data_IF_110163294325
#
_entry.id   IF_110163294325
#
_cell.length_a   1.000
_cell.length_b   1.000
_cell.length_c   1.000
_cell.angle_alpha   90.00
_cell.angle_beta   90.00
_cell.angle_gamma   90.00
#
_symmetry.space_group_name_H-M   'P 1'
#
loop_
_entity.id
_entity.type
_entity.pdbx_description
1 polymer ?
#
# COMPACT_ATOMS: atom_id res chain seq x y z
N UNK A 1 1.28 12.80 30.14
CA UNK A 1 2.80 12.25 28.77
C UNK A 1 2.95 11.44 28.33
N UNK A 2 2.48 11.49 26.94
CA UNK A 2 2.28 10.67 25.67
C UNK A 2 3.76 10.34 25.59
N UNK A 3 4.17 8.89 26.02
CA UNK A 3 4.99 7.79 25.49
C UNK A 3 5.02 7.58 23.82
N UNK A 4 6.42 8.45 23.37
CA UNK A 4 6.26 8.34 21.75
C UNK A 4 7.49 6.73 22.10
N UNK A 5 6.07 6.33 20.69
CA UNK A 5 6.45 4.21 21.04
C UNK A 5 8.09 4.47 20.81
N UNK A 6 9.08 3.82 21.17
CA UNK A 6 10.47 3.53 20.85
C UNK A 6 10.32 3.15 19.92
N UNK A 7 11.80 4.07 18.58
CA UNK A 7 12.07 3.94 17.60
C UNK A 7 12.68 2.87 17.76
N UNK A 8 12.21 1.28 17.97
CA UNK A 8 12.68 0.42 17.67
C UNK A 8 13.91 0.45 16.78
N UNK A 9 15.01 0.15 16.85
CA UNK A 9 16.42 0.47 16.18
C UNK A 9 16.68 -0.70 15.40
N UNK A 10 16.14 -0.67 13.69
CA UNK A 10 16.41 -1.16 12.70
C UNK A 10 17.68 -1.73 12.47
N UNK A 11 17.75 -3.49 12.94
CA UNK A 11 18.69 -3.74 12.89
C UNK A 11 18.96 -4.85 11.69
N UNK A 12 19.89 -4.78 11.18
CA UNK A 12 20.93 -5.23 9.74
C UNK A 12 21.29 -6.95 10.02
N UNK A 13 21.26 -7.72 9.34
CA UNK A 13 22.08 -9.14 9.25
C UNK A 13 23.42 -8.37 8.86
N UNK A 14 24.48 -8.97 9.60
CA UNK A 14 25.96 -8.68 9.27
C UNK A 14 26.57 -10.05 8.80
N UNK A 15 27.30 -10.18 7.24
CA UNK A 15 28.46 -10.89 6.88
C UNK A 15 29.14 -11.38 8.25
N UNK A 16 30.45 -12.11 7.67
CA UNK A 16 31.49 -12.46 8.50
C UNK A 16 32.19 -11.47 8.68
N UNK A 17 32.35 -10.40 7.53
CA UNK A 17 33.50 -9.20 7.51
C UNK A 17 32.73 -8.26 8.45
N UNK A 18 31.53 -8.29 8.83
CA UNK A 18 30.50 -7.44 9.77
C UNK A 18 29.96 -6.32 8.95
N UNK A 19 29.86 -6.86 6.96
CA UNK A 19 29.28 -5.36 6.44
C UNK A 19 27.33 -6.43 6.30
N UNK A 20 26.97 -5.53 5.88
CA UNK A 20 25.20 -5.59 5.78
C UNK A 20 25.34 -6.80 4.92
N UNK A 21 24.00 -7.59 5.33
CA UNK A 21 23.93 -7.97 3.59
C UNK A 21 23.41 -7.92 2.98
N UNK A 22 22.96 -7.83 1.74
CA UNK A 22 22.38 -7.01 0.25
C UNK A 22 20.76 -8.11 0.73
N UNK A 23 19.67 -6.77 0.49
CA UNK A 23 18.80 -7.61 0.24
C UNK A 23 17.72 -6.82 -1.23
N UNK A 24 17.75 -7.71 -1.74
CA UNK A 24 16.58 -6.75 -2.96
C UNK A 24 15.27 -6.63 -3.38
N UNK A 25 14.55 -6.97 -2.11
CA UNK A 25 13.64 -6.31 -1.54
C UNK A 25 13.57 -4.67 -1.01
N UNK A 26 14.43 -5.23 0.22
CA UNK A 26 14.57 -3.74 1.03
C UNK A 26 15.80 -3.26 1.61
N UNK A 27 16.93 -3.63 0.16
CA UNK A 27 18.04 -2.79 0.13
C UNK A 27 19.12 -3.76 0.98
N UNK A 28 18.74 -4.01 2.68
CA UNK A 28 19.64 -4.94 2.88
C UNK A 28 18.91 -6.02 3.95
N UNK A 29 19.06 -6.78 4.66
CA UNK A 29 18.89 -8.09 5.01
C UNK A 29 18.50 -7.43 6.24
N UNK A 30 17.19 -7.29 6.88
CA UNK A 30 16.71 -7.43 8.29
C UNK A 30 16.67 -8.62 9.54
N UNK A 31 17.46 -7.87 10.60
CA UNK A 31 17.39 -9.59 11.80
C UNK A 31 15.90 -9.92 11.86
N UNK A 32 15.47 -10.98 12.21
CA UNK A 32 14.29 -11.81 12.59
C UNK A 32 13.58 -10.58 13.68
N UNK A 33 14.23 -10.52 14.91
CA UNK A 33 13.42 -9.02 15.64
C UNK A 33 13.17 -8.08 15.33
N UNK A 34 14.34 -7.53 13.82
CA UNK A 34 13.59 -6.33 13.51
C UNK A 34 12.40 -6.20 12.55
N UNK A 35 12.29 -7.26 12.44
CA UNK A 35 11.12 -8.09 11.17
C UNK A 35 10.13 -8.27 11.89
N UNK A 36 9.92 -9.03 13.29
CA UNK A 36 9.05 -9.15 14.29
C UNK A 36 8.88 -7.82 15.00
N UNK A 37 9.38 -6.93 15.40
CA UNK A 37 8.78 -5.74 15.93
C UNK A 37 8.29 -4.41 14.77
N UNK A 38 8.57 -4.92 13.42
CA UNK A 38 7.82 -4.39 12.57
C UNK A 38 6.34 -5.17 12.43
N UNK A 39 6.29 -6.13 12.42
CA UNK A 39 5.20 -6.73 12.88
C UNK A 39 4.17 -6.69 13.80
N UNK A 40 4.47 -6.38 15.09
CA UNK A 40 4.50 -6.01 16.38
C UNK A 40 3.40 -4.20 15.86
N UNK A 41 4.36 -3.51 15.01
CA UNK A 41 3.90 -1.86 15.38
C UNK A 41 3.53 -2.13 14.41
N UNK A 42 3.09 -2.89 13.01
CA UNK A 42 1.99 -3.06 12.54
C UNK A 42 0.40 -3.27 12.49
N UNK A 43 0.76 -4.73 13.67
CA UNK A 43 -0.40 -5.39 14.29
C UNK A 43 -0.90 -3.89 15.30
N UNK A 44 -0.45 -3.47 15.69
CA UNK A 44 -0.33 -2.13 16.59
C UNK A 44 -1.34 -1.17 15.99
N UNK A 45 -1.16 -0.46 14.92
CA UNK A 45 -1.86 0.33 14.09
C UNK A 45 -2.96 0.09 13.56
N UNK A 46 -3.15 -1.57 13.42
CA UNK A 46 -3.88 -1.73 12.43
C UNK A 46 -5.44 -1.79 13.67
N UNK A 47 -5.11 -2.21 14.64
CA UNK A 47 -6.03 -1.97 16.23
C UNK A 47 -7.34 -1.19 16.04
N UNK A 48 -8.37 -1.59 15.27
CA UNK A 48 -9.84 -0.55 15.42
C UNK A 48 -9.74 0.28 14.17
N UNK A 49 -8.85 -0.18 12.99
CA UNK A 49 -8.57 0.35 11.70
C UNK A 49 -8.81 -0.70 10.22
N UNK A 50 -9.32 -2.19 11.21
CA UNK A 50 -9.48 -3.51 10.38
C UNK A 50 -9.98 -3.02 9.29
N UNK A 51 -9.30 -3.79 7.54
CA UNK A 51 -9.64 -3.59 6.87
C UNK A 51 -11.38 -4.12 6.83
N UNK A 52 -12.63 -3.41 6.11
CA UNK A 52 -13.46 -3.67 6.16
C UNK A 52 -14.52 -3.56 4.77
N UNK A 53 -15.18 -4.76 4.68
CA UNK A 53 -15.98 -4.89 3.43
C UNK A 53 -16.60 -3.99 3.09
N UNK A 54 -17.28 -3.68 3.82
CA UNK A 54 -18.68 -2.33 3.96
C UNK A 54 -18.16 -1.20 5.01
N UNK A 55 -18.48 0.68 4.23
CA UNK A 55 -18.26 0.96 5.42
C UNK A 55 -19.40 1.83 5.31
N UNK A 56 -19.34 2.01 7.14
CA UNK A 56 -20.41 2.01 8.29
C UNK A 56 -20.67 3.56 7.76
N UNK A 57 -22.05 4.20 7.47
CA UNK A 57 -22.15 5.45 7.35
C UNK A 57 -21.92 6.28 7.75
N UNK A 58 -21.20 6.21 9.12
CA UNK A 58 -20.67 7.14 10.37
C UNK A 58 -19.84 7.50 9.78
N UNK A 59 -18.80 6.93 9.07
CA UNK A 59 -17.56 7.09 8.17
C UNK A 59 -18.01 7.60 6.86
N UNK A 60 -19.36 7.73 6.16
CA UNK A 60 -19.39 8.26 4.86
C UNK A 60 -19.13 9.67 4.94
N UNK A 61 -18.50 10.57 4.43
CA UNK A 61 -18.27 12.35 4.37
C UNK A 61 -19.90 12.29 3.74
N UNK A 62 -20.60 13.36 4.02
CA UNK A 62 -21.62 13.81 3.44
C UNK A 62 -21.09 15.64 3.10
N UNK A 63 -20.58 15.67 1.87
CA UNK A 63 -20.76 17.01 1.01
C UNK A 63 -21.82 18.04 1.55
N UNK A 64 -22.61 17.58 1.95
CA UNK A 64 -24.04 18.38 2.75
C UNK A 64 -23.54 18.97 4.11
N UNK A 65 -22.42 18.24 4.76
CA UNK A 65 -22.21 18.18 5.97
C UNK A 65 -20.74 18.86 6.43
N UNK A 66 -20.08 19.84 5.47
CA UNK A 66 -18.87 19.65 5.69
C UNK A 66 -17.90 19.77 6.91
N UNK A 67 -19.02 20.12 8.34
CA UNK A 67 -18.03 20.13 9.70
C UNK A 67 -17.96 18.55 10.17
N UNK A 68 -18.74 17.49 9.57
CA UNK A 68 -18.29 16.16 9.67
C UNK A 68 -16.97 15.56 9.21
N UNK A 69 -15.90 15.58 9.39
CA UNK A 69 -14.47 15.02 8.84
C UNK A 69 -14.46 13.41 9.71
N UNK A 70 -15.09 12.55 9.16
CA UNK A 70 -14.73 11.25 9.74
C UNK A 70 -13.24 10.81 8.92
N UNK A 71 -12.58 10.26 10.05
CA UNK A 71 -11.16 9.65 9.24
C UNK A 71 -11.50 8.93 8.19
N UNK A 72 -10.74 9.00 6.52
CA UNK A 72 -10.52 8.81 5.56
C UNK A 72 -9.96 7.04 5.04
N UNK A 73 -10.75 6.37 4.71
CA UNK A 73 -10.99 5.08 4.28
C UNK A 73 -11.04 5.47 2.87
N UNK A 74 -10.04 4.40 2.18
CA UNK A 74 -10.13 4.15 0.50
C UNK A 74 -10.53 2.59 0.21
N UNK A 75 -11.58 2.68 -0.91
CA UNK A 75 -11.71 1.25 -1.15
C UNK A 75 -10.74 0.95 -2.63
N UNK A 76 -10.20 -0.31 -2.43
CA UNK A 76 -9.30 -1.15 -3.30
C UNK A 76 -8.66 -2.38 -2.85
N UNK A 77 -8.44 -2.26 -3.97
CA UNK A 77 -6.73 -3.57 -3.50
C UNK A 77 -5.33 -3.43 -2.85
N UNK A 78 -5.22 -3.79 -1.94
CA UNK A 78 -4.09 -3.82 -0.99
C UNK A 78 -2.97 -4.82 -1.86
N UNK A 79 -2.10 -5.05 -1.92
CA UNK A 79 -0.81 -5.62 -2.22
C UNK A 79 0.61 -5.66 -1.86
N UNK A 80 1.40 -6.05 -1.88
CA UNK A 80 3.00 -6.26 -0.92
C UNK A 80 3.79 -5.87 -2.03
N UNK A 81 4.53 -5.76 -1.15
CA UNK A 81 5.71 -5.22 -2.62
C UNK A 81 6.85 -6.19 -3.16
N UNK A 82 6.08 -7.94 -2.74
CA UNK A 82 6.69 -9.01 -3.82
C UNK A 82 5.46 -8.91 -4.93
N UNK A 83 4.67 -8.43 -4.93
CA UNK A 83 3.52 -8.48 -6.06
C UNK A 83 3.79 -7.37 -6.43
N UNK A 84 4.34 -6.20 -6.11
CA UNK A 84 5.01 -4.98 -7.19
C UNK A 84 5.95 -5.09 -7.91
N UNK A 85 7.01 -5.96 -7.20
CA UNK A 85 7.97 -6.41 -7.87
C UNK A 85 7.74 -7.50 -9.22
N UNK A 86 6.72 -8.23 -9.03
CA UNK A 86 6.54 -9.70 -9.59
C UNK A 86 5.58 -9.20 -10.77
N UNK A 87 5.19 -7.90 -11.10
CA UNK A 87 4.58 -6.94 -11.91
C UNK A 87 5.63 -6.45 -12.58
N UNK A 88 6.46 -5.91 -12.01
CA UNK A 88 7.52 -5.04 -13.05
C UNK A 88 7.99 -6.36 -13.62
N UNK A 89 8.66 -7.10 -13.24
CA UNK A 89 9.11 -8.40 -13.63
C UNK A 89 8.29 -9.06 -14.80
N UNK A 90 7.40 -9.33 -14.59
CA UNK A 90 6.25 -9.66 -16.04
C UNK A 90 6.35 -9.01 -16.66
N UNK A 91 6.19 -7.49 -16.67
CA UNK A 91 5.97 -6.39 -17.40
C UNK A 91 7.24 -5.65 -18.06
N UNK A 92 8.37 -6.37 -17.82
CA UNK A 92 9.73 -6.29 -18.19
C UNK A 92 10.11 -4.21 -18.29
N UNK A 93 8.98 -4.01 -16.68
CA UNK A 93 9.62 -2.40 -16.68
C UNK A 93 10.80 -2.11 -16.01
N UNK A 94 11.39 -1.73 -17.45
CA UNK A 94 12.83 -0.93 -16.67
C UNK A 94 12.76 0.27 -15.60
N UNK A 95 13.52 -0.32 -14.32
CA UNK A 95 13.61 0.38 -13.26
C UNK A 95 15.03 0.71 -12.84
N UNK A 96 14.95 2.24 -12.89
CA UNK A 96 16.47 2.67 -12.64
C UNK A 96 17.70 1.80 -11.59
N UNK A 97 19.02 1.65 -11.84
CA UNK A 97 19.83 1.39 -11.21
C UNK A 97 20.67 2.11 -10.36
N UNK A 98 20.43 1.66 -9.34
CA UNK A 98 20.73 2.23 -7.80
C UNK A 98 21.64 1.47 -6.46
N UNK A 99 22.12 1.77 -5.92
CA UNK A 99 23.02 1.03 -4.73
C UNK A 99 22.13 0.69 -3.88
N UNK A 100 22.35 -0.21 -3.13
CA UNK A 100 21.32 -1.00 -1.75
C UNK A 100 20.95 0.43 -1.23
N UNK A 101 22.08 1.22 -0.50
CA UNK A 101 21.78 2.32 0.68
C UNK A 101 20.63 3.14 -0.57
N UNK A 102 20.01 3.13 -1.73
CA UNK A 102 19.37 3.83 -2.52
C UNK A 102 17.91 2.92 -3.32
N UNK A 103 17.99 1.88 -2.68
CA UNK A 103 17.08 0.65 -2.59
C UNK A 103 15.75 1.82 -3.04
N UNK A 104 15.16 2.42 -2.00
CA UNK A 104 14.10 3.37 -1.97
C UNK A 104 13.46 3.98 -3.01
N UNK A 105 14.18 4.66 -3.22
CA UNK A 105 14.36 5.45 -5.22
C UNK A 105 14.08 4.27 -5.88
N UNK A 106 14.76 3.07 -5.83
CA UNK A 106 13.81 1.94 -7.36
C UNK A 106 12.34 1.73 -6.70
N UNK A 107 12.29 1.40 -5.56
CA UNK A 107 10.64 0.99 -5.36
C UNK A 107 10.03 2.72 -5.99
N UNK A 108 10.46 3.75 -5.17
CA UNK A 108 9.44 4.85 -5.75
C UNK A 108 9.28 4.98 -7.44
N UNK A 109 10.13 4.51 -8.18
CA UNK A 109 10.41 4.16 -9.61
C UNK A 109 9.08 3.56 -10.11
N UNK A 110 9.26 2.19 -9.14
CA UNK A 110 8.39 0.81 -9.79
C UNK A 110 7.19 1.19 -9.10
N UNK A 111 6.63 1.83 -8.41
CA UNK A 111 5.45 2.44 -8.07
C UNK A 111 4.85 3.26 -9.51
N UNK A 112 6.11 4.59 -9.21
CA UNK A 112 5.48 5.21 -10.37
C UNK A 112 5.14 4.82 -11.81
N UNK A 113 5.87 3.50 -12.57
CA UNK A 113 5.99 2.98 -13.49
C UNK A 113 4.53 2.26 -13.41
N UNK A 114 4.43 0.96 -12.59
CA UNK A 114 3.36 0.64 -12.74
C UNK A 114 2.07 0.95 -12.17
N UNK A 115 2.12 2.46 -11.90
CA UNK A 115 0.85 3.22 -11.74
C UNK A 115 0.33 3.66 -13.19
N UNK A 116 1.33 4.01 -13.94
CA UNK A 116 1.17 4.84 -15.53
C UNK A 116 0.82 3.24 -16.35
N UNK A 117 1.40 2.28 -15.96
CA UNK A 117 1.01 0.91 -16.51
C UNK A 117 -0.60 0.91 -16.32
N UNK A 118 -0.88 0.97 -14.92
CA UNK A 118 -2.33 0.62 -14.33
C UNK A 118 -3.27 1.25 -15.35
N UNK A 119 -2.97 2.93 -15.33
CA UNK A 119 -3.86 3.75 -15.58
C UNK A 119 -3.78 4.36 -17.30
N UNK A 120 -3.04 3.38 -18.09
CA UNK A 120 -3.38 3.46 -19.20
C UNK A 120 -4.11 2.02 -19.50
N UNK A 121 -3.87 1.29 -18.45
CA UNK A 121 -4.66 -0.15 -18.79
C UNK A 121 -6.56 0.29 -18.72
N UNK A 122 -6.45 0.52 -17.61
CA UNK A 122 -7.78 1.07 -17.05
C UNK A 122 -8.21 2.21 -17.87
N UNK A 123 -7.58 3.21 -18.74
CA UNK A 123 -7.92 3.97 -19.02
C UNK A 123 -8.78 5.29 -18.63
N UNK A 124 -8.31 5.17 -16.86
CA UNK A 124 -8.86 6.04 -15.54
C UNK A 124 -7.44 6.42 -15.11
N UNK A 125 -7.63 7.68 -14.41
CA UNK A 125 -6.16 7.76 -13.15
C UNK A 125 -6.59 6.64 -12.19
N UNK A 126 -5.48 5.91 -11.87
CA UNK A 126 -4.80 5.49 -10.98
C UNK A 126 -4.28 6.15 -9.77
N UNK A 127 -4.66 5.47 -8.31
CA UNK A 127 -3.90 6.09 -7.62
C UNK A 127 -3.44 4.69 -6.91
N UNK A 128 -2.27 4.68 -6.48
CA UNK A 128 -1.19 3.72 -5.62
C UNK A 128 -0.95 4.31 -4.21
N UNK A 129 -1.52 4.05 -2.96
CA UNK A 129 -1.39 4.39 -2.15
C UNK A 129 -0.98 3.53 -0.99
N UNK A 130 -0.65 3.97 0.28
CA UNK A 130 -0.26 3.41 1.82
C UNK A 130 -1.68 2.83 2.59
N UNK A 131 -2.17 1.84 2.38
CA UNK A 131 -3.48 1.20 3.64
C UNK A 131 -2.34 1.34 5.03
N UNK A 132 -3.52 1.39 5.89
CA UNK A 132 -3.03 0.39 7.26
C UNK A 132 -3.37 -0.84 6.82
N UNK A 133 -2.54 -1.78 6.93
CA UNK A 133 -2.84 -2.92 7.04
C UNK A 133 -1.40 -4.14 7.39
N UNK A 134 -2.05 -5.18 7.88
CA UNK A 134 -0.36 -6.19 8.82
C UNK A 134 0.14 -6.70 7.39
N UNK A 135 0.16 -6.98 6.51
CA UNK A 135 0.80 -7.58 5.71
C UNK A 135 1.31 -6.53 4.00
N UNK A 136 -0.20 -5.73 3.66
CA UNK A 136 0.25 -5.28 2.84
C UNK A 136 0.62 -3.82 2.70
N UNK A 137 1.61 -3.30 1.97
CA UNK A 137 2.13 -1.83 1.98
C UNK A 137 2.09 -1.19 1.34
N UNK A 138 1.05 -1.46 0.49
CA UNK A 138 0.39 -0.67 -0.82
C UNK A 138 -0.90 -0.80 -0.89
N UNK A 139 -1.47 -0.25 -1.80
CA UNK A 139 -2.88 -0.25 -2.27
C UNK A 139 -3.30 0.54 -3.45
N UNK A 140 -4.22 -0.48 -4.60
CA UNK A 140 -4.95 0.48 -5.54
C UNK A 140 -6.18 1.27 -5.12
N UNK A 141 -6.17 2.44 -5.04
CA UNK A 141 -6.97 2.82 -4.36
C UNK A 141 -8.50 3.33 -5.61
N UNK A 142 -9.82 2.90 -5.62
CA UNK A 142 -10.44 3.34 -6.57
C UNK A 142 -11.09 5.07 -6.33
N UNK A 143 -11.84 4.58 -5.03
CA UNK A 143 -12.32 5.99 -4.19
C UNK A 143 -12.00 6.20 -2.37
N UNK A 144 -12.25 7.00 -2.40
CA UNK A 144 -12.33 7.19 -0.61
C UNK A 144 -13.75 7.80 -0.32
N UNK A 145 -13.98 7.68 1.23
CA UNK A 145 -15.51 7.78 1.55
C UNK A 145 -15.24 9.14 1.70
N UNK A 146 -14.75 10.28 0.97
CA UNK A 146 -14.91 11.58 0.51
C UNK A 146 -15.48 11.63 -0.90
N UNK A 147 -14.78 10.94 -1.57
CA UNK A 147 -15.69 11.47 -3.09
C UNK A 147 -16.38 9.94 -3.82
N UNK A 148 -17.06 9.07 -2.60
CA UNK A 148 -17.64 7.56 -3.31
C UNK A 148 -18.75 8.48 -3.76
N UNK A 149 -19.69 9.45 -3.79
CA UNK A 149 -20.77 9.52 -4.37
C UNK A 149 -20.90 9.93 -5.91
N UNK A 150 -19.46 10.23 -6.08
CA UNK A 150 -18.48 11.05 -7.38
C UNK A 150 -18.26 10.14 -8.54
N UNK A 151 -17.43 9.66 -7.53
CA UNK A 151 -16.23 9.03 -8.21
C UNK A 151 -16.57 6.98 -8.19
N UNK A 152 -17.51 6.86 -7.67
CA UNK A 152 -17.94 5.19 -7.72
C UNK A 152 -18.06 4.54 -8.79
N UNK A 153 -17.51 3.78 -9.39
CA UNK A 153 -17.78 3.21 -10.51
C UNK A 153 -18.80 2.02 -10.35
N UNK A 154 -19.31 2.40 -11.53
CA UNK A 154 -20.84 0.97 -12.03
C UNK A 154 -20.23 -0.11 -12.33
N UNK A 155 -20.52 -0.92 -11.78
CA UNK A 155 -20.61 -2.14 -11.20
C UNK A 155 -20.15 -2.67 -12.65
N UNK A 156 -20.60 -2.74 -13.83
CA UNK A 156 -19.68 -3.74 -14.95
C UNK A 156 -18.20 -3.07 -15.22
N UNK A 157 -17.88 -1.53 -15.21
CA UNK A 157 -16.62 -0.52 -15.07
C UNK A 157 -15.68 -1.17 -13.84
N UNK A 158 -16.23 -1.46 -12.60
CA UNK A 158 -16.03 -1.91 -11.69
C UNK A 158 -15.08 -3.01 -11.79
N UNK A 159 -15.74 -4.29 -12.32
CA UNK A 159 -15.81 -5.15 -12.36
C UNK A 159 -14.58 -5.43 -13.44
N UNK A 160 -14.38 -4.52 -14.27
CA UNK A 160 -13.18 -4.96 -15.91
C UNK A 160 -11.96 -4.01 -14.99
N UNK A 161 -12.39 -2.71 -14.37
CA UNK A 161 -10.84 -2.44 -13.30
C UNK A 161 -10.05 -3.00 -12.61
N UNK A 162 -11.36 -4.18 -11.62
CA UNK A 162 -10.48 -4.90 -10.48
C UNK A 162 -10.14 -5.53 -11.41
N UNK A 163 -10.56 -6.53 -12.59
CA UNK A 163 -9.83 -7.67 -12.85
C UNK A 163 -8.41 -7.37 -13.92
N UNK A 164 -8.45 -6.33 -14.60
CA UNK A 164 -7.55 -5.76 -15.21
C UNK A 164 -5.93 -5.58 -13.78
N UNK A 165 -6.43 -4.98 -12.74
CA UNK A 165 -5.59 -4.85 -11.72
C UNK A 165 -5.42 -6.29 -11.01
N UNK A 166 -6.20 -6.76 -10.35
CA UNK A 166 -5.99 -8.41 -10.33
C UNK A 166 -5.12 -9.24 -11.25
N UNK A 167 -4.96 -9.22 -12.05
CA UNK A 167 -4.30 -9.78 -13.32
C UNK A 167 -2.80 -9.24 -13.40
N UNK A 168 -2.76 -7.92 -13.39
CA UNK A 168 -1.51 -7.30 -13.29
C UNK A 168 -0.72 -7.29 -11.83
N UNK A 169 -1.32 -7.37 -10.78
CA UNK A 169 -0.57 -7.60 -9.75
C UNK A 169 -0.76 -8.91 -8.94
N UNK A 170 -1.43 -9.48 -9.35
CA UNK A 170 -1.37 -11.03 -9.14
C UNK A 170 -2.25 -11.20 -7.81
N UNK A 171 -2.80 -10.15 -7.39
CA UNK A 171 -3.96 -10.27 -5.98
C UNK A 171 -5.27 -11.11 -5.94
N UNK A 172 -5.48 -11.56 -5.21
CA UNK A 172 -6.48 -12.70 -4.97
C UNK A 172 -7.15 -11.90 -4.18
N UNK A 173 -6.86 -10.98 -2.96
CA UNK A 173 -7.75 -10.62 -2.09
C UNK A 173 -8.87 -9.59 -2.66
N UNK A 174 -10.40 -10.08 -1.71
CA UNK A 174 -11.21 -9.17 -2.40
C UNK A 174 -10.93 -7.36 -2.30
N UNK A 175 -11.99 -6.74 -2.84
CA UNK A 175 -12.29 -5.22 -2.42
C UNK A 175 -12.65 -4.98 -1.27
N UNK A 176 -11.95 -4.13 -0.24
CA UNK A 176 -11.89 -3.72 0.87
C UNK A 176 -12.10 -2.15 1.29
N UNK A 177 -12.74 -1.87 2.30
CA UNK A 177 -11.85 -0.32 2.82
C UNK A 177 -11.25 -0.39 3.80
N UNK A 178 -9.82 0.42 3.55
CA UNK A 178 -8.50 0.61 4.42
C UNK A 178 -8.45 1.77 4.91
N UNK A 179 -8.00 1.85 6.19
CA UNK A 179 -7.87 3.23 6.72
C UNK A 179 -6.75 3.43 5.68
N UNK A 180 -7.21 5.81 5.73
CA UNK A 180 -5.50 6.10 4.92
C UNK A 180 -4.50 6.19 5.62
N UNK A 181 -3.36 5.65 5.70
CA UNK A 181 -1.92 6.29 6.24
C UNK A 181 -1.44 7.89 6.22
N UNK A 182 -2.16 8.13 5.22
CA UNK A 182 -1.56 9.62 5.08
C UNK A 182 -2.20 10.67 5.86
N UNK A 183 -3.54 10.42 7.06
CA UNK A 183 -3.85 11.25 8.14
C UNK A 183 -3.16 10.69 9.33
N UNK A 184 -3.35 11.89 10.50
CA UNK A 184 -2.94 12.28 11.63
C UNK A 184 -3.49 11.01 12.19
#
# INVERSE_FOLDING_TARGET
MSAFPSFHLIKFELDAEGNKIPDPLWGYRLTERSLESRREYRRSLVKGREPMRELPDSLRADPRLPYQQPPRWQYGLAFTYEQLMDCVARFNIPLIEVSSDEQHLRLCDAILKVNKLLTAACKMVIHITVPIDEDNSWMVGLYDNYNWWSEQLVEEEEEEVVDIIRRALNIDSPLQWYYDSRQP
#
